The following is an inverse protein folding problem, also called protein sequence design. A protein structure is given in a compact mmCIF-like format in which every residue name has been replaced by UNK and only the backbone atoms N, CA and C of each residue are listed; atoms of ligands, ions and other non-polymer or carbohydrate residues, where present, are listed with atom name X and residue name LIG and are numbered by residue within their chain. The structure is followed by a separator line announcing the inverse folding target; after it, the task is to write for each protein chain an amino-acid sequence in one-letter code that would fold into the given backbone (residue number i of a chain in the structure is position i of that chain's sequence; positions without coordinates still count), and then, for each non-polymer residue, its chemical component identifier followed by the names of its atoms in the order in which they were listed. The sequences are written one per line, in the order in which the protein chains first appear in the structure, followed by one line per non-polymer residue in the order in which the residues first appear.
data_IF_003945851543
#
_entry.id   IF_003945851543
#
_cell.length_a   1.000
_cell.length_b   1.000
_cell.length_c   1.000
_cell.angle_alpha   90.00
_cell.angle_beta   90.00
_cell.angle_gamma   90.00
#
_symmetry.space_group_name_H-M   'P 1'
#
loop_
_entity.id
_entity.type
_entity.pdbx_description
1 polymer ?
#
# COMPACT_ATOMS: atom_id res chain seq x y z
N UNK A 1 7.73 0.75 -18.29
CA UNK A 1 7.39 1.38 -16.97
C UNK A 1 7.05 0.45 -15.88
N UNK A 2 6.95 0.12 -14.79
CA UNK A 2 5.92 -0.36 -13.98
C UNK A 2 5.29 0.38 -12.95
N UNK A 3 4.16 0.75 -13.03
CA UNK A 3 3.61 1.52 -12.02
C UNK A 3 2.45 0.86 -10.98
N UNK A 4 2.65 1.45 -9.81
CA UNK A 4 2.40 0.31 -8.48
C UNK A 4 1.76 1.25 -7.32
N UNK A 5 0.45 1.03 -7.18
CA UNK A 5 -0.53 1.93 -6.38
C UNK A 5 -0.58 0.79 -4.94
N UNK A 6 -0.16 1.94 -4.01
CA UNK A 6 -0.17 1.32 -2.66
C UNK A 6 -1.01 2.27 -2.06
N UNK A 7 -2.27 2.00 -1.25
CA UNK A 7 -3.35 1.99 -0.63
C UNK A 7 -2.92 1.49 0.66
N UNK A 8 -3.25 2.45 1.80
CA UNK A 8 -3.10 1.56 3.21
C UNK A 8 -3.39 3.05 4.38
N UNK A 9 -3.67 2.39 5.24
CA UNK A 9 -3.95 3.09 6.31
C UNK A 9 -3.07 3.64 6.69
N UNK A 10 -2.71 5.01 7.09
CA UNK A 10 -1.43 5.75 7.40
C UNK A 10 -1.01 5.97 8.67
N UNK A 11 -2.07 5.25 10.21
CA UNK A 11 -1.25 4.53 11.14
C UNK A 11 -1.17 3.21 11.54
N UNK A 12 -0.58 2.47 10.25
CA UNK A 12 -0.25 0.97 10.40
C UNK A 12 1.20 0.89 9.79
N UNK A 13 1.58 0.71 10.78
CA UNK A 13 2.75 0.50 10.18
C UNK A 13 3.46 -0.39 9.48
N UNK A 14 2.97 -1.25 8.75
CA UNK A 14 2.82 -2.06 7.39
C UNK A 14 3.15 -1.17 6.22
N UNK A 15 2.39 -0.43 6.40
CA UNK A 15 1.96 0.76 4.99
C UNK A 15 3.02 1.88 5.26
N UNK A 16 3.56 2.11 6.19
CA UNK A 16 4.89 2.68 6.50
C UNK A 16 6.25 1.91 5.88
N UNK A 17 6.25 0.58 5.74
CA UNK A 17 7.17 -0.50 5.73
C UNK A 17 6.91 -0.49 4.08
N UNK A 18 5.50 -0.27 3.25
CA UNK A 18 5.45 0.02 1.96
C UNK A 18 6.18 1.02 1.05
N UNK A 19 6.02 2.48 2.01
CA UNK A 19 6.14 3.33 1.37
C UNK A 19 7.62 3.57 1.37
N UNK A 20 8.44 3.32 2.13
CA UNK A 20 9.87 3.15 2.40
C UNK A 20 10.48 2.17 1.52
N UNK A 21 9.85 1.32 0.69
CA UNK A 21 10.29 0.39 -0.52
C UNK A 21 10.06 1.10 -1.74
N UNK A 22 9.06 1.56 -1.54
CA UNK A 22 8.40 2.40 -2.42
C UNK A 22 9.09 3.75 -2.74
N UNK A 23 10.28 4.32 -1.70
CA UNK A 23 10.95 5.00 -2.18
C UNK A 23 12.44 4.51 -2.86
N UNK A 24 12.74 3.53 -2.02
CA UNK A 24 14.24 3.16 -2.41
C UNK A 24 13.66 2.35 -3.59
N UNK A 25 12.51 1.83 -4.01
CA UNK A 25 12.67 1.57 -5.65
C UNK A 25 12.80 2.45 -6.55
N UNK A 26 12.04 3.54 -6.38
CA UNK A 26 12.09 4.29 -6.94
C UNK A 26 13.10 5.57 -7.43
N UNK A 27 14.13 5.42 -6.34
CA UNK A 27 15.66 6.02 -6.22
C UNK A 27 16.40 4.82 -7.27
N UNK A 28 16.47 3.86 -7.18
CA UNK A 28 17.00 2.71 -7.86
C UNK A 28 16.91 2.22 -9.31
N UNK A 29 15.31 2.61 -9.12
CA UNK A 29 14.91 1.91 -10.60
C UNK A 29 13.80 2.94 -11.66
N UNK A 30 14.49 3.70 -12.54
CA UNK A 30 14.05 4.94 -12.39
C UNK A 30 12.51 4.30 -13.55
N UNK A 31 12.31 3.27 -13.69
CA UNK A 31 11.41 2.94 -14.58
C UNK A 31 10.48 2.30 -13.73
N UNK A 32 10.48 2.37 -12.07
CA UNK A 32 9.39 2.09 -11.00
C UNK A 32 8.89 3.22 -10.44
N UNK A 33 7.33 3.14 -10.45
CA UNK A 33 7.09 4.74 -10.40
C UNK A 33 5.94 3.47 -9.23
N UNK A 34 5.94 4.29 -7.94
CA UNK A 34 4.78 3.46 -6.77
C UNK A 34 4.13 5.22 -6.35
N UNK A 35 2.99 4.86 -6.44
CA UNK A 35 2.27 6.01 -5.53
C UNK A 35 1.51 5.46 -4.71
N UNK A 36 1.85 6.45 -3.12
CA UNK A 36 1.31 6.43 -2.06
C UNK A 36 -0.21 6.60 -1.91
N UNK A 37 -0.87 5.91 -1.82
CA UNK A 37 -2.15 6.80 -1.15
C UNK A 37 -2.75 6.38 0.41
N UNK A 38 -2.21 7.47 1.07
CA UNK A 38 -2.24 7.12 2.76
C UNK A 38 -3.88 7.56 2.68
N UNK A 39 -4.60 7.06 3.51
CA UNK A 39 -5.88 7.33 3.87
C UNK A 39 -5.93 7.25 5.79
N UNK A 40 -6.97 7.50 5.76
CA UNK A 40 -7.16 8.23 7.15
C UNK A 40 -7.89 6.93 7.43
N UNK A 41 -7.59 5.99 8.38
CA UNK A 41 -8.22 5.10 8.67
C UNK A 41 -9.65 4.89 9.14
N UNK A 42 -10.36 5.71 9.47
CA UNK A 42 -11.82 5.57 9.29
C UNK A 42 -12.39 6.25 8.61
N UNK A 43 -11.91 6.09 6.79
CA UNK A 43 -12.61 6.67 5.84
C UNK A 43 -11.93 5.48 4.84
N UNK A 44 -10.54 4.82 5.32
CA UNK A 44 -10.21 3.52 4.30
C UNK A 44 -10.69 2.39 4.50
N UNK A 45 -12.30 1.67 5.34
CA UNK A 45 -12.85 0.80 4.70
C UNK A 45 -14.31 1.15 3.91
N UNK A 46 -14.74 2.42 3.47
CA UNK A 46 -15.17 2.81 2.23
C UNK A 46 -14.17 2.55 0.75
N UNK A 47 -12.97 3.46 1.17
CA UNK A 47 -11.72 3.79 -0.09
C UNK A 47 -11.78 2.45 -0.63
N UNK A 48 -11.31 1.59 0.32
CA UNK A 48 -11.26 0.39 0.45
C UNK A 48 -12.14 -0.89 -0.63
N UNK A 49 -13.41 -0.81 -0.32
CA UNK A 49 -14.65 -1.03 -1.10
C UNK A 49 -14.66 -0.54 -2.32
N UNK A 50 -14.57 0.76 -2.43
CA UNK A 50 -14.71 1.67 -3.64
C UNK A 50 -13.29 0.99 -4.75
N UNK A 51 -12.47 0.84 -4.81
CA UNK A 51 -11.62 0.31 -5.42
C UNK A 51 -11.50 -1.01 -5.83
N UNK A 52 -12.18 -1.82 -5.11
CA UNK A 52 -12.05 -3.17 -5.11
C UNK A 52 -13.53 -3.88 -6.11
N UNK A 53 -14.63 -2.50 -5.99
CA UNK A 53 -15.56 -2.54 -7.29
C UNK A 53 -15.30 -1.78 -8.26
N UNK A 54 -14.42 -0.43 -8.18
CA UNK A 54 -13.79 -0.01 -9.48
C UNK A 54 -12.69 -0.77 -10.41
N UNK A 55 -11.74 -1.36 -9.77
CA UNK A 55 -11.35 -2.66 -10.40
C UNK A 55 -11.82 -3.40 -11.10
N UNK A 56 -13.12 -4.29 -10.50
CA UNK A 56 -13.71 -5.43 -10.41
C UNK A 56 -13.16 -6.68 -9.98
N UNK A 57 -12.20 -6.54 -8.94
CA UNK A 57 -11.71 -7.23 -8.20
C UNK A 57 -13.09 -8.46 -7.70
N UNK A 58 -14.30 -8.10 -7.60
CA UNK A 58 -15.52 -8.95 -7.52
C UNK A 58 -15.79 -9.84 -8.16
N UNK A 59 -15.67 -9.43 -9.61
CA UNK A 59 -16.05 -9.80 -10.55
C UNK A 59 -15.21 -11.06 -11.17
N UNK A 60 -13.22 -10.64 -11.48
CA UNK A 60 -12.26 -11.02 -11.61
C UNK A 60 -12.38 -12.54 -10.69
N UNK A 61 -12.36 -13.82 -10.93
CA UNK A 61 -12.32 -14.71 -10.37
C UNK A 61 -10.67 -14.52 -9.64
N UNK A 62 -10.76 -14.12 -8.52
CA UNK A 62 -9.49 -13.84 -7.86
C UNK A 62 -9.06 -15.26 -7.87
N UNK A 63 -7.48 -15.60 -8.49
CA UNK A 63 -7.41 -17.14 -8.40
C UNK A 63 -6.45 -17.62 -7.52
N UNK A 64 -6.64 -16.54 -6.11
CA UNK A 64 -6.56 -16.54 -4.73
C UNK A 64 -8.05 -16.54 -3.98
N UNK A 65 -8.73 -17.21 -3.43
CA UNK A 65 -9.65 -17.58 -2.86
C UNK A 65 -9.33 -17.22 -1.24
N UNK A 66 -8.45 -16.38 -1.54
CA UNK A 66 -7.78 -16.18 0.11
C UNK A 66 -7.90 -14.72 0.30
N UNK A 67 -8.19 -13.76 -0.74
CA UNK A 67 -8.58 -12.49 0.12
C UNK A 67 -9.87 -12.48 0.91
N UNK A 68 -9.76 -12.41 1.75
CA UNK A 68 -10.01 -11.93 2.98
C UNK A 68 -11.14 -10.64 2.73
N UNK A 69 -12.70 -10.26 2.87
CA UNK A 69 -13.35 -9.62 2.46
C UNK A 69 -12.37 -8.38 2.45
N UNK A 70 -12.39 -7.28 1.63
CA UNK A 70 -11.92 -5.53 1.70
C UNK A 70 -12.58 -4.64 2.66
N UNK A 71 -12.72 -5.74 4.02
CA UNK A 71 -12.81 -5.06 5.40
C UNK A 71 -11.56 -5.45 6.42
N UNK A 72 -11.24 -6.45 5.66
CA UNK A 72 -9.73 -7.44 6.52
C UNK A 72 -8.42 -6.86 6.16
N UNK A 73 -8.70 -6.17 4.69
CA UNK A 73 -7.17 -5.31 4.24
C UNK A 73 -6.87 -4.39 5.12
N UNK A 74 -5.50 -4.11 5.86
CA UNK A 74 -5.16 -2.96 6.35
C UNK A 74 -4.37 -2.61 5.14
N UNK A 75 -4.02 -3.08 3.89
CA UNK A 75 -3.08 -1.92 2.71
C UNK A 75 -3.33 -3.17 1.66
N UNK A 76 -3.67 -2.64 0.79
CA UNK A 76 -3.81 -3.01 -0.46
C UNK A 76 -2.86 -2.46 -1.67
N UNK A 77 -2.39 -3.42 -2.08
CA UNK A 77 -0.96 -3.25 -3.43
C UNK A 77 -1.64 -3.59 -4.45
N UNK A 78 -1.42 -2.57 -5.98
CA UNK A 78 -1.95 -2.94 -7.20
C UNK A 78 -1.27 -2.41 -8.25
N UNK A 79 -0.95 -2.55 -9.35
CA UNK A 79 -0.77 -2.71 -10.87
C UNK A 79 -1.60 -1.29 -11.21
N UNK A 80 -0.86 -0.33 -11.96
CA UNK A 80 -1.75 0.25 -12.81
C UNK A 80 -2.80 -0.31 -13.95
N UNK A 81 -2.07 -1.40 -14.44
CA UNK A 81 -3.01 -2.37 -14.81
C UNK A 81 -4.38 -2.55 -14.21
N UNK A 82 -4.78 -2.52 -13.05
CA UNK A 82 -5.49 -3.24 -12.42
C UNK A 82 -5.57 -4.48 -12.16
N UNK A 83 -4.23 -5.00 -11.86
CA UNK A 83 -3.82 -6.37 -11.39
C UNK A 83 -3.99 -6.51 -9.84
N UNK A 84 -4.52 -6.96 -8.90
CA UNK A 84 -4.34 -6.74 -7.51
C UNK A 84 -2.93 -7.83 -7.27
N UNK A 85 -1.65 -7.13 -6.81
CA UNK A 85 -0.47 -7.73 -6.18
C UNK A 85 -0.95 -8.30 -4.44
N UNK A 86 -1.90 -7.92 -3.67
CA UNK A 86 -2.11 -8.29 -2.62
C UNK A 86 -1.81 -7.10 -0.90
N UNK A 87 -1.32 -7.53 -0.39
CA UNK A 87 -0.90 -6.70 0.71
C UNK A 87 0.49 -6.27 1.06
N UNK A 88 1.30 -5.50 1.69
CA UNK A 88 2.70 -5.08 2.04
C UNK A 88 3.80 -6.31 1.94
N UNK A 89 3.39 -7.30 2.24
CA UNK A 89 3.85 -8.99 2.46
C UNK A 89 4.06 -9.56 1.26
N UNK A 90 3.19 -9.39 0.52
CA UNK A 90 3.45 -10.02 -1.40
C UNK A 90 3.93 -9.10 -1.93
N UNK A 91 3.71 -7.85 -1.73
CA UNK A 91 4.84 -6.53 -2.57
C UNK A 91 6.33 -7.29 -2.53
N UNK A 92 6.53 -7.26 -0.78
CA UNK A 92 7.95 -7.13 -0.34
C UNK A 92 8.40 -9.05 -1.05
N UNK A 93 7.63 -9.62 -1.24
CA UNK A 93 7.90 -10.93 -2.01
C UNK A 93 8.14 -10.83 -2.91
N UNK A 94 7.02 -9.93 -4.00
CA UNK A 94 7.40 -9.86 -5.42
C UNK A 94 8.67 -8.85 -5.67
N UNK A 95 9.09 -8.12 -5.04
CA UNK A 95 10.47 -7.38 -4.88
C UNK A 95 11.63 -8.28 -5.05
N UNK A 96 11.22 -8.71 -3.45
CA UNK A 96 12.59 -9.98 -3.49
C UNK A 96 12.46 -10.97 -4.61
N UNK A 97 11.61 -11.38 -5.26
CA UNK A 97 11.69 -12.14 -6.14
C UNK A 97 12.36 -11.61 -7.31
N UNK A 98 11.95 -10.21 -8.04
CA UNK A 98 11.83 -9.43 -9.54
C UNK A 98 13.64 -8.43 -8.93
N UNK A 99 13.67 -8.27 -8.02
CA UNK A 99 15.14 -7.42 -7.72
C UNK A 99 16.23 -8.35 -6.88
N UNK A 100 15.88 -9.17 -6.13
CA UNK A 100 16.76 -9.87 -5.10
C UNK A 100 17.56 -9.46 -4.17
N UNK A 101 16.80 -7.97 -3.65
CA UNK A 101 16.60 -7.31 -2.86
C UNK A 101 15.69 -7.36 -1.69
N UNK A 102 15.78 -8.22 -0.57
CA UNK A 102 15.79 -8.16 1.04
C UNK A 102 15.20 -7.07 1.90
N UNK A 103 14.31 -5.99 2.53
CA UNK A 103 14.56 -4.87 2.90
C UNK A 103 13.89 -5.42 4.41
N UNK A 104 14.78 -5.97 5.12
CA UNK A 104 14.23 -5.73 6.51
C UNK A 104 14.42 -4.20 7.10
N UNK A 105 13.07 -3.83 7.63
CA UNK A 105 13.46 -2.59 8.53
C UNK A 105 13.01 -3.16 9.74
N UNK A 106 13.72 -2.37 10.33
CA UNK A 106 13.54 -2.53 11.66
C UNK A 106 11.99 -2.29 12.30
N UNK A 107 11.07 -2.64 12.77
CA UNK A 107 9.72 -2.54 13.74
C UNK A 107 9.53 -1.64 14.39
N UNK A 108 10.57 -0.64 15.35
CA UNK A 108 10.54 0.75 16.05
C UNK A 108 10.95 1.63 14.98
N UNK A 109 11.39 1.53 13.39
CA UNK A 109 11.50 2.67 12.71
C UNK A 109 10.41 2.37 12.28
N UNK A 110 9.36 1.87 11.40
CA UNK A 110 8.21 1.43 11.03
C UNK A 110 7.17 2.30 11.41
N UNK A 111 7.15 2.03 13.49
CA UNK A 111 6.09 2.08 14.48
C UNK A 111 6.14 3.99 14.30
N UNK A 112 7.41 4.50 14.14
CA UNK A 112 7.91 5.87 14.12
C UNK A 112 6.74 6.66 12.63
N UNK A 113 7.54 6.12 11.53
CA UNK A 113 7.15 6.92 10.27
C UNK A 113 5.43 6.62 10.82
N UNK A 114 4.72 5.47 10.58
CA UNK A 114 3.51 5.30 10.47
C UNK A 114 2.66 6.84 11.58
N UNK A 115 3.72 6.78 12.80
CA UNK A 115 3.30 7.90 13.73
C UNK A 115 2.80 9.33 12.71
N UNK A 116 4.75 9.41 12.06
CA UNK A 116 4.33 10.45 11.76
C UNK A 116 2.99 11.14 10.39
N UNK A 117 2.71 9.73 9.72
CA UNK A 117 2.11 9.76 8.44
C UNK A 117 1.00 10.22 9.14
N UNK A 118 0.50 9.37 10.02
CA UNK A 118 -0.92 9.62 10.70
C UNK A 118 -1.01 11.29 11.43
N UNK A 119 -0.03 11.88 11.87
CA UNK A 119 0.13 13.62 12.34
C UNK A 119 -0.22 14.07 10.89
N UNK A 120 0.56 13.78 10.31
CA UNK A 120 0.73 14.76 8.69
C UNK A 120 -0.47 14.52 8.04
N UNK A 121 -1.34 13.89 8.10
CA UNK A 121 -2.70 13.59 7.39
C UNK A 121 -3.56 14.04 8.16
N UNK A 122 -3.69 14.26 9.91
CA UNK A 122 -4.38 14.87 10.03
C UNK A 122 -4.18 16.42 10.54
N UNK A 123 -2.85 17.17 10.18
CA UNK A 123 -2.35 18.35 9.88
C UNK A 123 -3.41 18.97 8.84
N UNK A 124 -3.08 18.07 7.45
CA UNK A 124 -3.72 18.33 6.04
C UNK A 124 -5.33 18.67 6.19
N UNK A 125 -6.00 17.23 6.47
CA UNK A 125 -7.34 17.32 7.43
C UNK A 125 -7.98 18.72 7.88
N UNK A 126 -6.97 19.20 8.62
CA UNK A 126 -7.23 20.50 9.97
C UNK A 126 -7.29 21.82 8.84
N UNK A 127 -6.03 21.82 7.95
CA UNK A 127 -5.24 22.98 6.87
C UNK A 127 -6.44 23.19 6.14
N UNK A 128 -7.70 22.46 6.24
CA UNK A 128 -8.69 22.24 4.95
C UNK A 128 -9.85 22.34 5.83
N UNK A 129 -9.78 23.26 6.73
CA UNK A 129 -10.72 23.58 7.38
C UNK A 129 -11.25 25.04 8.02
#
# INVERSE_FOLDING_TARGET
MAYFMIAGRANDPEYARAEMLAHHLNINLPSFHITLLPQHPDDWPDYARQIFIQNGWANRMAHDRTFKTPEGLEQMVWRESGELIGDTKDFLKFIKQAYDQEYNLDDGTLADIAKENYEELLASKQASK
#
